data_IF_541351137863
#
_entry.id   IF_541351137863
#
_cell.length_a   1.000
_cell.length_b   1.000
_cell.length_c   1.000
_cell.angle_alpha   90.00
_cell.angle_beta   90.00
_cell.angle_gamma   90.00
#
_symmetry.space_group_name_H-M   'P 1'
#
loop_
_entity.id
_entity.type
_entity.pdbx_description
1 polymer ?
#
# COMPACT_ATOMS: atom_id res chain seq x y z
N UNK A 1 4.23 9.77 3.70
CA UNK A 1 4.60 9.25 2.04
C UNK A 1 3.00 9.60 1.99
N UNK A 2 2.73 10.24 0.41
CA UNK A 2 2.22 10.53 -0.71
C UNK A 2 1.74 8.99 -1.02
N UNK A 3 0.55 9.10 -1.51
CA UNK A 3 0.20 7.85 -2.52
C UNK A 3 1.26 8.49 -3.73
N UNK A 4 1.62 7.41 -4.91
CA UNK A 4 1.70 7.68 -5.94
C UNK A 4 0.86 8.46 -6.98
N UNK A 5 1.59 9.14 -7.69
CA UNK A 5 0.28 9.18 -9.19
C UNK A 5 0.58 8.67 -10.30
N UNK A 6 -0.52 8.30 -10.85
CA UNK A 6 -0.14 7.23 -12.46
C UNK A 6 0.70 7.86 -13.31
N UNK A 7 1.85 7.87 -14.24
CA UNK A 7 1.56 8.51 -15.36
C UNK A 7 1.19 8.83 -16.20
N UNK A 8 1.94 10.24 -16.93
CA UNK A 8 1.07 10.19 -18.12
C UNK A 8 1.25 10.17 -19.20
N UNK A 9 2.56 9.63 -19.62
CA UNK A 9 2.62 8.70 -20.65
C UNK A 9 2.75 6.94 -20.15
N UNK A 10 2.24 6.35 -20.99
CA UNK A 10 2.34 4.71 -20.29
C UNK A 10 3.40 4.22 -21.18
N UNK A 11 4.41 4.11 -20.67
CA UNK A 11 5.47 3.58 -21.17
C UNK A 11 5.75 2.15 -20.61
N UNK A 12 6.35 1.17 -20.70
CA UNK A 12 6.99 0.12 -20.01
C UNK A 12 8.16 0.33 -18.59
N UNK A 13 8.84 1.12 -19.24
CA UNK A 13 9.59 2.12 -17.96
C UNK A 13 8.96 3.49 -17.20
N UNK A 14 7.88 3.58 -17.30
CA UNK A 14 7.42 4.59 -16.39
C UNK A 14 5.82 4.26 -16.04
N UNK A 15 5.21 2.84 -16.63
CA UNK A 15 4.60 2.07 -15.77
C UNK A 15 5.76 0.88 -14.53
N UNK A 16 6.39 0.62 -15.16
CA UNK A 16 7.69 -0.02 -14.07
C UNK A 16 7.92 0.70 -12.88
N UNK A 17 8.41 2.06 -13.17
CA UNK A 17 8.92 3.26 -12.14
C UNK A 17 7.39 3.00 -11.28
N UNK A 18 6.06 3.40 -11.73
CA UNK A 18 4.26 3.79 -11.44
C UNK A 18 4.75 1.75 -10.35
N UNK A 19 4.85 1.30 -10.86
CA UNK A 19 4.73 -0.30 -9.70
C UNK A 19 5.61 -0.41 -8.79
N UNK A 20 6.92 0.26 -8.90
CA UNK A 20 7.99 0.42 -7.52
C UNK A 20 7.40 1.59 -6.69
N UNK A 21 6.78 2.29 -7.00
CA UNK A 21 6.34 3.57 -6.42
C UNK A 21 5.33 2.70 -5.22
N UNK A 22 4.54 2.23 -5.78
CA UNK A 22 3.59 1.84 -5.26
C UNK A 22 3.66 0.68 -4.36
N UNK A 23 4.72 -0.52 -4.80
CA UNK A 23 5.33 -1.05 -3.93
C UNK A 23 5.43 -0.62 -2.51
N UNK A 24 6.51 0.35 -2.83
CA UNK A 24 7.18 1.02 -1.41
C UNK A 24 6.13 1.79 -0.77
N UNK A 25 4.78 2.17 -1.48
CA UNK A 25 3.46 2.92 -0.70
C UNK A 25 2.96 1.42 0.03
N UNK A 26 2.95 0.72 -0.41
CA UNK A 26 2.01 -0.49 0.33
C UNK A 26 3.05 -1.02 1.51
N UNK A 27 3.94 -0.99 1.22
CA UNK A 27 5.15 -1.61 1.75
C UNK A 27 5.32 -0.80 3.24
N UNK A 28 5.05 0.50 3.23
CA UNK A 28 4.73 1.68 4.22
C UNK A 28 3.77 1.47 4.71
N UNK A 29 2.29 1.58 4.05
CA UNK A 29 0.79 1.13 4.52
C UNK A 29 1.32 -0.21 6.01
N UNK A 30 1.55 -1.20 5.30
CA UNK A 30 1.68 -2.45 6.03
C UNK A 30 2.34 -2.48 7.35
N UNK A 31 3.44 -1.71 7.08
CA UNK A 31 4.48 -1.33 8.30
C UNK A 31 4.42 -0.51 9.65
N UNK A 32 3.31 0.94 8.72
CA UNK A 32 3.05 1.72 9.48
C UNK A 32 1.78 1.00 10.65
N UNK A 33 1.11 0.05 10.21
CA UNK A 33 -0.26 -0.43 10.94
C UNK A 33 0.39 -1.43 11.43
N UNK A 34 1.12 -2.43 11.19
CA UNK A 34 1.79 -3.80 11.99
C UNK A 34 2.90 -3.45 13.36
N UNK A 35 3.56 -1.68 12.73
CA UNK A 35 4.21 -0.82 14.32
C UNK A 35 3.47 -0.81 15.25
N UNK A 36 2.22 0.10 14.87
CA UNK A 36 1.42 0.56 15.36
C UNK A 36 0.31 -0.62 16.15
N UNK A 37 0.14 -1.45 15.54
CA UNK A 37 -0.68 -2.16 16.67
C UNK A 37 0.17 -2.85 17.43
N UNK A 38 1.84 -3.36 17.52
CA UNK A 38 2.40 -3.52 18.56
C UNK A 38 2.40 -2.51 19.77
N UNK A 39 2.42 -1.07 19.26
CA UNK A 39 2.97 -0.08 20.06
C UNK A 39 1.37 0.28 20.92
N UNK A 40 0.48 0.14 20.06
CA UNK A 40 -0.58 0.50 20.75
C UNK A 40 -1.04 -0.69 22.01
N UNK A 41 -0.98 -1.65 21.69
CA UNK A 41 -1.43 -2.83 21.98
C UNK A 41 -2.89 -3.38 22.68
N UNK A 42 -4.11 -2.71 21.70
CA UNK A 42 -5.25 -2.63 21.76
C UNK A 42 -5.61 -3.88 21.15
N UNK A 43 -6.84 -3.55 21.43
CA UNK A 43 -7.93 -5.44 21.73
C UNK A 43 -8.20 -5.49 20.48
N UNK A 44 -8.72 -3.64 20.50
CA UNK A 44 -9.82 -3.37 19.27
C UNK A 44 -9.22 -3.00 18.48
N UNK A 45 -8.01 -3.32 17.62
CA UNK A 45 -7.00 -2.33 16.57
C UNK A 45 -7.55 -3.12 15.39
N UNK A 46 -7.76 -2.22 14.50
CA UNK A 46 -8.72 -2.39 13.64
C UNK A 46 -7.65 -3.60 12.73
N UNK A 47 -8.87 -4.51 12.38
CA UNK A 47 -8.14 -5.14 11.25
C UNK A 47 -7.61 -4.94 9.79
N UNK A 48 -6.97 -5.88 8.94
CA UNK A 48 -6.42 -4.81 7.83
C UNK A 48 -6.01 -6.40 7.06
N UNK A 49 -5.95 -6.66 5.35
CA UNK A 49 -5.33 -7.82 5.00
C UNK A 49 -3.79 -7.21 4.49
N UNK A 50 -3.17 -8.31 4.26
CA UNK A 50 -2.08 -8.43 4.29
C UNK A 50 -2.28 -8.55 2.47
N UNK A 51 -0.92 -7.23 1.78
CA UNK A 51 -0.99 -7.53 0.21
C UNK A 51 -0.70 -8.69 0.17
N UNK A 52 -1.32 -9.79 -0.77
CA UNK A 52 -1.30 -10.46 -1.88
C UNK A 52 -0.19 -11.09 -2.80
N UNK A 53 0.70 -10.95 -2.40
CA UNK A 53 1.81 -11.20 -3.60
C UNK A 53 2.52 -12.07 -3.99
N UNK A 54 1.86 -13.44 -3.81
CA UNK A 54 1.17 -14.43 -4.74
C UNK A 54 0.72 -14.15 -6.03
N UNK A 55 0.00 -12.95 -6.25
CA UNK A 55 -0.67 -12.85 -7.66
C UNK A 55 0.50 -11.60 -8.27
N UNK A 56 1.38 -11.74 -7.79
CA UNK A 56 1.85 -10.63 -8.89
C UNK A 56 2.76 -11.02 -9.67
N UNK A 57 2.66 -10.75 -11.07
CA UNK A 57 3.66 -11.62 -12.37
C UNK A 57 5.25 -10.96 -12.23
N UNK A 58 6.27 -11.78 -12.24
CA UNK A 58 7.41 -11.84 -12.88
C UNK A 58 7.94 -11.39 -13.82
N UNK A 59 7.16 -11.72 -14.94
CA UNK A 59 7.41 -10.98 -16.18
C UNK A 59 7.54 -9.37 -16.54
N UNK A 60 8.46 -8.73 -17.15
CA UNK A 60 9.17 -7.20 -17.69
C UNK A 60 7.81 -6.70 -18.55
N UNK A 61 6.91 -7.34 -18.54
CA UNK A 61 6.01 -6.97 -19.98
C UNK A 61 4.77 -5.54 -19.55
N UNK A 62 4.14 -4.99 -20.21
CA UNK A 62 3.32 -3.47 -20.01
C UNK A 62 2.32 -4.45 -19.39
N UNK A 63 1.71 -5.76 -20.06
CA UNK A 63 -0.13 -6.19 -19.34
C UNK A 63 0.76 -7.13 -18.09
N UNK A 64 2.13 -7.39 -17.65
CA UNK A 64 2.51 -7.75 -16.33
C UNK A 64 2.28 -6.95 -15.28
N UNK A 65 3.23 -5.63 -15.69
CA UNK A 65 3.20 -4.51 -15.19
C UNK A 65 1.96 -3.65 -14.69
N UNK A 66 0.84 -3.81 -15.75
CA UNK A 66 -0.27 -3.42 -15.35
C UNK A 66 -1.18 -4.02 -14.40
N UNK A 67 -0.98 -5.29 -14.69
CA UNK A 67 -1.62 -6.49 -13.74
C UNK A 67 -1.31 -5.55 -12.00
N UNK A 68 0.28 -6.37 -11.74
CA UNK A 68 0.62 -5.78 -10.37
C UNK A 68 0.48 -4.12 -9.90
N UNK A 69 0.32 -3.30 -10.84
CA UNK A 69 -0.06 -2.05 -10.73
C UNK A 69 -1.86 -2.11 -10.05
N UNK A 70 -2.73 -2.51 -10.88
CA UNK A 70 -4.29 -3.12 -10.13
C UNK A 70 -4.23 -4.18 -9.04
N UNK A 71 -3.33 -4.62 -8.73
CA UNK A 71 -3.70 -5.35 -7.36
C UNK A 71 -2.83 -4.43 -5.92
N UNK A 72 -1.81 -3.69 -6.72
CA UNK A 72 -1.39 -2.47 -5.49
C UNK A 72 -2.63 -1.38 -5.31
N UNK A 73 -3.06 -1.15 -6.56
CA UNK A 73 -4.07 0.03 -6.17
C UNK A 73 -5.67 -0.69 -5.77
N UNK A 74 -5.92 -1.69 -5.83
CA UNK A 74 -6.69 -2.29 -5.06
C UNK A 74 -5.86 -2.75 -3.23
N UNK A 75 -4.77 -3.05 -3.27
CA UNK A 75 -5.02 -3.16 -1.44
C UNK A 75 -4.94 -1.93 -1.03
N UNK A 76 -4.70 -0.81 -1.66
CA UNK A 76 -4.21 0.68 -1.23
C UNK A 76 -5.46 1.09 -1.15
N UNK A 77 -6.86 0.86 -2.18
CA UNK A 77 -8.24 1.38 -1.88
C UNK A 77 -8.60 0.85 -0.53
N UNK A 78 -8.25 -0.22 -0.18
CA UNK A 78 -8.82 -0.92 1.26
C UNK A 78 -8.04 -0.26 2.53
N UNK A 79 -6.71 -0.49 1.94
CA UNK A 79 -6.07 -0.24 3.65
C UNK A 79 -5.71 1.48 3.81
N UNK A 80 -5.58 2.24 3.02
CA UNK A 80 -5.54 3.28 2.92
C UNK A 80 -6.29 3.88 3.64
N UNK A 81 -8.55 4.01 4.08
CA UNK A 81 -8.84 4.40 4.91
C UNK A 81 -8.74 3.73 6.50
N UNK A 82 -7.95 2.55 6.44
CA UNK A 82 -7.82 2.35 7.85
C UNK A 82 -6.73 2.87 8.51
N UNK A 83 -5.80 2.97 7.67
CA UNK A 83 -4.44 3.85 8.30
C UNK A 83 -4.66 4.93 8.20
N UNK A 84 -5.55 5.39 7.52
CA UNK A 84 -6.10 7.07 8.03
C UNK A 84 -6.33 7.19 9.39
N UNK A 85 -7.88 5.89 9.39
CA UNK A 85 -8.63 6.18 10.91
C UNK A 85 -7.36 5.80 11.93
N UNK A 86 -7.19 4.81 11.77
CA UNK A 86 -5.55 4.23 12.89
C UNK A 86 -5.06 5.69 13.03
N UNK A 87 -4.26 6.15 11.97
CA UNK A 87 -3.39 7.84 12.51
C UNK A 87 -3.86 8.24 13.28
N UNK A 88 -5.54 8.83 12.61
CA UNK A 88 -6.48 9.85 13.40
C UNK A 88 -6.41 9.68 14.68
N UNK A 89 -7.08 8.14 15.20
CA UNK A 89 -7.08 7.55 16.95
C UNK A 89 -5.98 8.04 17.43
N UNK A 90 -4.51 7.17 16.95
CA UNK A 90 -3.68 6.92 18.18
C UNK A 90 -2.48 8.35 17.82
N UNK A 91 -2.61 9.47 16.44
CA UNK A 91 -1.92 10.61 16.61
C UNK A 91 -2.17 11.43 17.70
N UNK A 92 -3.63 10.99 17.79
CA UNK A 92 -4.36 12.29 18.77
C UNK A 92 -4.22 11.83 20.58
N UNK A 93 -3.79 11.00 20.74
CA UNK A 93 -2.86 10.22 21.82
C UNK A 93 -1.42 10.75 22.10
N UNK A 94 -1.30 11.89 22.64
CA UNK A 94 0.55 12.52 23.03
C UNK A 94 0.66 10.98 23.75
N UNK A 95 1.63 10.64 22.83
CA UNK A 95 2.55 9.85 23.88
C UNK A 95 3.27 10.74 23.97
#
# INVERSE_FOLDING_TARGET
>A
PEEPKAPIIQTLNSLAKYETQLSEYVMYLVTFLAKTKVKVNDPNYPEYPYPDLSTLKDEHSITSVKHNIKIYLEYIKKTKPIAKKVYNQYSKLKM
#
